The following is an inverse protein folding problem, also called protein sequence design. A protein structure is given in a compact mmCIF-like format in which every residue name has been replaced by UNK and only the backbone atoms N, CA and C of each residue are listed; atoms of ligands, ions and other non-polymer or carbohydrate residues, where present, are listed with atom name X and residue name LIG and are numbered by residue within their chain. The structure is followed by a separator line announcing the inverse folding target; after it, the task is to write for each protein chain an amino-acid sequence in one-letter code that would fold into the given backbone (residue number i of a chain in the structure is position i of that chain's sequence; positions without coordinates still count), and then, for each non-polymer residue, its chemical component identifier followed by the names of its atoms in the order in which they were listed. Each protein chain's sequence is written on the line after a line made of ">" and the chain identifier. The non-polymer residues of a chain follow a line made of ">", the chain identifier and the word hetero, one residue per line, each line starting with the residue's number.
data_IF_285906436649
#
_entry.id   IF_285906436649
#
_cell.length_a   1.000
_cell.length_b   1.000
_cell.length_c   1.000
_cell.angle_alpha   90.00
_cell.angle_beta   90.00
_cell.angle_gamma   90.00
#
_symmetry.space_group_name_H-M   'P 1'
#
loop_
_entity.id
_entity.type
_entity.pdbx_description
1 polymer ?
#
# COMPACT_ATOMS: atom_id res chain seq x y z
N UNK A 1 51.78 32.54 32.91
CA UNK A 1 52.73 33.51 31.72
C UNK A 1 52.08 35.11 31.38
N UNK A 2 52.70 35.68 31.08
CA UNK A 2 51.95 37.23 30.68
C UNK A 2 51.36 37.38 29.36
N UNK A 3 50.50 38.27 29.24
CA UNK A 3 50.25 39.25 28.44
C UNK A 3 49.66 39.07 26.63
N UNK A 4 48.40 40.13 26.88
CA UNK A 4 48.65 40.94 25.44
C UNK A 4 46.80 40.00 24.97
N UNK A 5 45.38 40.20 24.81
CA UNK A 5 45.23 42.11 25.21
C UNK A 5 45.13 42.75 23.27
N UNK A 6 43.40 43.16 23.29
CA UNK A 6 43.34 44.38 22.65
C UNK A 6 41.85 43.77 21.46
N UNK A 7 40.99 43.88 21.68
CA UNK A 7 39.64 44.63 20.94
C UNK A 7 40.06 46.18 20.19
N UNK A 8 39.14 46.38 19.11
CA UNK A 8 38.84 46.27 18.31
C UNK A 8 38.63 47.60 16.91
N UNK A 9 37.95 47.58 16.13
CA UNK A 9 37.13 48.39 16.05
C UNK A 9 35.90 48.19 14.86
N UNK A 10 34.63 49.29 15.24
CA UNK A 10 33.68 49.24 14.10
C UNK A 10 34.15 50.34 13.02
N UNK A 11 33.06 49.65 11.80
CA UNK A 11 32.82 50.89 11.05
C UNK A 11 31.34 51.09 10.44
N UNK A 12 30.65 51.82 10.39
CA UNK A 12 29.59 52.39 10.01
C UNK A 12 29.36 53.01 8.54
N UNK A 13 28.27 52.51 7.58
CA UNK A 13 27.89 52.99 6.48
C UNK A 13 26.35 52.98 6.39
N UNK A 14 25.62 53.96 6.20
CA UNK A 14 24.28 53.99 5.71
C UNK A 14 24.04 54.39 4.64
N UNK A 15 22.89 54.03 4.24
CA UNK A 15 21.66 54.33 2.57
C UNK A 15 22.33 54.99 1.41
N UNK A 16 21.47 54.89 0.31
CA UNK A 16 19.51 54.81 0.47
C UNK A 16 18.86 54.02 -0.27
N UNK A 17 17.71 53.95 -0.31
CA UNK A 17 16.92 53.72 -1.16
C UNK A 17 16.52 54.05 -2.36
N UNK A 18 15.97 53.77 -3.49
CA UNK A 18 14.71 54.86 -3.96
C UNK A 18 13.68 54.00 -3.87
N UNK A 19 12.60 54.97 -3.48
CA UNK A 19 10.97 54.74 -3.26
C UNK A 19 10.60 54.49 -4.92
N UNK A 20 9.49 53.72 -5.33
CA UNK A 20 7.99 53.96 -6.23
C UNK A 20 7.49 53.20 -5.65
N UNK A 21 6.12 54.19 -5.52
CA UNK A 21 4.82 53.69 -5.63
C UNK A 21 4.10 53.02 -6.55
N UNK A 22 3.18 52.06 -6.07
CA UNK A 22 1.89 51.81 -6.57
C UNK A 22 1.10 50.87 -6.35
N UNK A 23 -0.07 50.79 -5.95
CA UNK A 23 -0.66 49.13 -5.62
C UNK A 23 -1.82 49.37 -6.33
N UNK A 24 -1.83 48.34 -7.16
CA UNK A 24 -2.90 48.16 -8.26
C UNK A 24 -3.98 46.83 -7.62
N UNK A 25 -5.10 47.58 -7.29
CA UNK A 25 -6.42 46.64 -6.42
C UNK A 25 -6.67 46.36 -7.82
N UNK A 26 -6.93 45.27 -8.16
CA UNK A 26 -8.25 44.45 -9.03
C UNK A 26 -9.43 43.91 -8.74
N UNK A 27 -10.11 44.02 -8.72
CA UNK A 27 -11.88 43.34 -8.37
C UNK A 27 -11.75 42.39 -8.87
N UNK A 28 -12.14 41.40 -8.12
CA UNK A 28 -13.08 40.48 -8.05
C UNK A 28 -14.67 40.84 -8.39
N UNK A 29 -15.02 40.84 -9.71
CA UNK A 29 -16.53 40.71 -9.79
C UNK A 29 -17.18 39.82 -10.54
N UNK A 30 -17.62 38.69 -9.92
CA UNK A 30 -18.85 38.19 -10.47
C UNK A 30 -19.24 38.25 -12.22
N UNK A 31 -19.45 37.37 -13.10
CA UNK A 31 -19.99 37.38 -14.04
C UNK A 31 -21.11 35.83 -13.91
N UNK A 32 -22.28 35.88 -13.31
CA UNK A 32 -23.42 34.91 -13.34
C UNK A 32 -24.29 36.03 -14.17
N UNK A 33 -24.75 35.74 -15.33
CA UNK A 33 -25.52 36.82 -15.96
C UNK A 33 -25.78 35.78 -17.59
N UNK A 34 -26.89 35.32 -17.82
CA UNK A 34 -28.24 35.09 -18.46
C UNK A 34 -27.40 34.52 -20.49
N UNK A 35 -27.49 33.11 -20.51
CA UNK A 35 -27.87 32.99 -21.96
C UNK A 35 -28.80 31.80 -22.11
N UNK A 36 -29.95 32.05 -21.81
CA UNK A 36 -31.13 31.02 -22.38
C UNK A 36 -32.27 32.51 -22.82
N UNK A 37 -32.57 31.60 -24.40
CA UNK A 37 -33.38 31.89 -25.11
C UNK A 37 -32.71 32.48 -26.34
N UNK A 38 -32.88 32.06 -27.40
CA UNK A 38 -33.84 32.28 -28.23
C UNK A 38 -33.42 30.78 -29.92
N UNK A 39 -34.36 29.70 -29.42
CA UNK A 39 -34.62 28.79 -30.89
C UNK A 39 -36.17 29.17 -30.72
N UNK A 40 -35.90 29.77 -32.09
CA UNK A 40 -36.94 29.82 -32.80
C UNK A 40 -36.96 30.04 -34.05
N UNK A 41 -37.39 29.52 -35.25
CA UNK A 41 -37.46 29.19 -36.72
C UNK A 41 -37.16 30.26 -37.30
N UNK A 42 -36.49 29.81 -38.47
CA UNK A 42 -37.02 29.93 -39.98
C UNK A 42 -36.66 28.52 -40.97
N UNK A 43 -37.79 28.09 -41.65
CA UNK A 43 -37.72 27.11 -42.11
C UNK A 43 -37.72 27.78 -43.55
N UNK A 44 -37.23 28.01 -44.34
CA UNK A 44 -37.08 27.85 -45.74
C UNK A 44 -36.45 27.18 -46.49
N UNK A 45 -37.36 26.67 -47.23
CA UNK A 45 -36.95 25.65 -48.28
C UNK A 45 -36.07 25.99 -49.34
N UNK A 46 -35.19 25.36 -49.66
CA UNK A 46 -34.46 25.29 -51.21
C UNK A 46 -33.87 23.83 -51.48
N UNK A 47 -33.45 23.65 -52.32
CA UNK A 47 -33.33 22.37 -53.17
C UNK A 47 -31.59 23.04 -53.72
N UNK A 48 -30.28 22.33 -53.08
CA UNK A 48 -29.70 22.34 -54.48
C UNK A 48 -28.24 22.21 -53.66
N UNK A 49 -27.57 20.76 -53.77
CA UNK A 49 -26.01 20.78 -54.08
C UNK A 49 -25.56 20.45 -52.67
N UNK A 50 -25.00 19.08 -51.98
CA UNK A 50 -23.82 18.68 -51.46
C UNK A 50 -22.46 19.66 -52.12
N UNK A 51 -22.03 20.28 -51.67
CA UNK A 51 -20.60 20.22 -51.20
C UNK A 51 -20.41 21.26 -50.26
N UNK A 52 -19.36 21.10 -48.84
CA UNK A 52 -18.12 22.20 -49.11
C UNK A 52 -19.14 22.88 -46.94
N UNK A 53 -18.54 22.27 -46.12
CA UNK A 53 -18.14 23.32 -44.63
C UNK A 53 -19.33 22.93 -43.50
N UNK A 54 -19.23 22.48 -42.84
CA UNK A 54 -19.59 22.94 -41.67
C UNK A 54 -18.46 21.91 -40.72
N UNK A 55 -17.07 22.08 -41.30
CA UNK A 55 -16.23 21.32 -39.74
C UNK A 55 -16.30 21.68 -38.38
N UNK A 56 -16.58 23.11 -38.33
CA UNK A 56 -16.44 23.54 -37.06
C UNK A 56 -18.16 23.20 -35.82
N UNK A 57 -18.92 22.28 -36.37
CA UNK A 57 -19.73 21.41 -35.81
C UNK A 57 -19.53 19.96 -35.40
N UNK A 58 -18.47 19.12 -35.66
CA UNK A 58 -17.83 18.17 -35.37
C UNK A 58 -16.99 18.23 -34.25
N UNK A 59 -16.37 19.97 -33.87
CA UNK A 59 -15.59 20.20 -32.93
C UNK A 59 -16.62 20.20 -31.65
N UNK A 60 -17.77 20.70 -31.88
CA UNK A 60 -18.62 20.39 -30.31
C UNK A 60 -18.84 19.40 -29.93
N UNK A 61 -19.16 18.34 -30.53
CA UNK A 61 -19.40 17.11 -30.21
C UNK A 61 -17.74 16.33 -29.92
N UNK A 62 -16.87 16.36 -30.72
CA UNK A 62 -15.56 15.96 -30.25
C UNK A 62 -14.79 16.63 -29.01
N UNK A 63 -15.36 17.83 -28.53
CA UNK A 63 -15.17 18.26 -26.73
C UNK A 63 -16.02 17.86 -26.18
N UNK A 64 -16.70 17.23 -25.94
CA UNK A 64 -17.71 16.46 -25.48
C UNK A 64 -17.58 14.93 -25.19
N UNK A 65 -16.78 14.61 -26.10
CA UNK A 65 -15.98 13.38 -25.74
C UNK A 65 -14.59 13.54 -25.55
N UNK A 66 -14.07 14.65 -25.67
CA UNK A 66 -12.51 14.90 -25.23
C UNK A 66 -12.74 15.04 -23.85
N UNK A 67 -13.79 15.90 -22.72
CA UNK A 67 -13.86 15.62 -21.78
C UNK A 67 -14.83 14.49 -20.58
N UNK A 68 -14.82 13.69 -21.49
CA UNK A 68 -15.33 12.44 -20.75
C UNK A 68 -14.37 11.34 -20.48
N UNK A 69 -13.07 12.53 -20.28
CA UNK A 69 -12.03 11.74 -20.26
C UNK A 69 -11.59 12.19 -18.84
N UNK A 70 -11.67 11.30 -17.70
CA UNK A 70 -11.12 11.28 -16.07
C UNK A 70 -11.95 12.48 -15.24
N UNK A 71 -13.06 12.06 -15.49
CA UNK A 71 -13.52 11.68 -13.66
C UNK A 71 -12.99 10.41 -13.49
N UNK A 72 -11.63 10.51 -12.81
CA UNK A 72 -11.27 9.74 -12.24
C UNK A 72 -12.04 9.57 -10.83
N UNK A 73 -13.28 9.42 -10.49
CA UNK A 73 -13.72 8.83 -9.25
C UNK A 73 -11.96 8.20 -8.57
N UNK A 74 -11.19 9.06 -7.67
CA UNK A 74 -9.73 9.05 -7.15
C UNK A 74 -10.17 7.25 -6.39
N UNK A 75 -9.81 6.27 -7.32
CA UNK A 75 -9.88 5.08 -6.22
C UNK A 75 -8.63 5.40 -5.24
N UNK A 76 -8.77 5.16 -4.17
CA UNK A 76 -8.15 4.78 -2.48
C UNK A 76 -8.52 3.69 -2.02
N UNK A 77 -7.14 3.22 -1.28
CA UNK A 77 -7.52 2.29 -0.69
C UNK A 77 -5.94 2.44 0.73
N UNK A 78 -6.66 1.97 1.74
CA UNK A 78 -6.08 1.61 2.99
C UNK A 78 -4.28 0.20 3.10
N UNK A 79 -3.62 0.66 2.79
CA UNK A 79 -3.15 -0.46 3.47
C UNK A 79 -3.20 -1.39 4.85
N UNK A 80 -3.17 -2.62 4.66
CA UNK A 80 -3.67 -3.04 5.67
C UNK A 80 -2.78 -3.90 6.57
N UNK A 81 -2.35 -5.30 5.95
CA UNK A 81 -1.22 -6.35 6.39
C UNK A 81 -0.56 -6.60 5.45
N UNK A 82 0.42 -7.91 5.47
CA UNK A 82 1.67 -8.37 4.78
C UNK A 82 1.28 -9.92 5.70
N UNK A 83 1.33 -10.91 4.39
CA UNK A 83 1.16 -11.97 5.07
C UNK A 83 1.88 -13.19 4.62
N UNK A 84 2.84 -13.58 5.90
CA UNK A 84 3.41 -14.62 6.01
C UNK A 84 2.90 -16.36 6.36
N UNK A 85 3.75 -17.07 5.71
CA UNK A 85 3.09 -18.11 6.11
C UNK A 85 4.43 -18.57 7.12
N UNK A 86 4.23 -19.59 8.14
CA UNK A 86 4.35 -19.71 9.36
C UNK A 86 4.68 -21.11 10.09
N UNK A 87 6.05 -21.88 9.72
CA UNK A 87 5.85 -23.05 9.98
C UNK A 87 5.94 -23.45 11.40
N UNK A 88 6.23 -22.51 12.36
CA UNK A 88 6.56 -22.75 14.15
C UNK A 88 5.29 -21.85 14.36
N UNK A 89 4.44 -21.32 15.21
CA UNK A 89 3.38 -20.85 15.39
C UNK A 89 4.01 -20.60 17.06
N UNK A 90 4.43 -21.27 17.67
CA UNK A 90 5.55 -21.18 18.92
C UNK A 90 6.60 -20.60 18.53
N UNK A 91 7.54 -20.47 17.69
CA UNK A 91 9.11 -19.60 17.43
C UNK A 91 8.29 -18.32 16.93
N UNK A 92 7.38 -18.71 16.19
CA UNK A 92 7.05 -17.46 15.47
C UNK A 92 6.12 -16.30 16.50
N UNK A 93 5.61 -16.99 17.58
CA UNK A 93 4.91 -16.21 18.77
C UNK A 93 6.00 -15.38 19.35
N UNK A 94 7.00 -15.79 19.83
CA UNK A 94 8.38 -15.82 20.57
C UNK A 94 8.55 -14.41 19.68
N UNK A 95 8.87 -14.49 18.71
CA UNK A 95 9.34 -14.00 17.74
C UNK A 95 9.17 -12.87 17.35
N UNK A 96 7.85 -12.57 16.89
CA UNK A 96 7.07 -11.26 16.71
C UNK A 96 6.83 -10.61 18.22
N UNK A 97 6.15 -11.19 19.29
CA UNK A 97 5.77 -10.40 20.75
C UNK A 97 7.06 -10.02 21.36
N UNK A 98 8.23 -10.76 21.51
CA UNK A 98 8.79 -11.23 22.47
C UNK A 98 10.36 -10.24 22.06
N UNK A 99 10.51 -10.39 21.02
CA UNK A 99 11.98 -10.04 19.63
C UNK A 99 11.22 -8.91 19.46
N UNK A 100 10.08 -8.87 18.56
CA UNK A 100 10.19 -7.56 17.68
C UNK A 100 8.98 -6.52 18.78
N UNK A 101 8.12 -6.88 19.70
CA UNK A 101 7.22 -6.16 20.77
C UNK A 101 5.64 -5.91 20.41
N UNK A 102 5.42 -6.65 19.15
CA UNK A 102 4.00 -6.46 18.46
C UNK A 102 3.39 -7.10 19.81
N UNK A 103 2.01 -6.99 19.69
CA UNK A 103 0.78 -7.49 20.31
C UNK A 103 0.30 -8.68 19.07
N UNK A 104 -0.55 -9.75 19.63
CA UNK A 104 -1.90 -10.45 19.07
C UNK A 104 -2.78 -9.67 19.20
N UNK A 105 -3.69 -9.24 17.99
CA UNK A 105 -4.85 -8.41 18.16
C UNK A 105 -5.97 -9.15 17.70
N UNK A 106 -5.78 -10.11 17.15
CA UNK A 106 -6.91 -11.15 17.06
C UNK A 106 -6.14 -12.70 15.82
N UNK A 107 -7.06 -14.16 16.81
CA UNK A 107 -6.36 -15.64 16.58
C UNK A 107 -7.51 -15.51 15.65
N UNK A 108 -7.50 -16.60 14.96
CA UNK A 108 -8.94 -17.43 14.10
C UNK A 108 -8.24 -18.63 14.00
N UNK A 109 -9.19 -20.10 14.41
CA UNK A 109 -8.45 -21.16 13.77
C UNK A 109 -10.13 -22.05 12.77
N UNK A 110 -9.65 -22.34 11.63
CA UNK A 110 -10.33 -22.68 10.41
C UNK A 110 -9.81 -23.86 10.22
N UNK A 111 -11.11 -24.80 10.29
CA UNK A 111 -11.17 -26.11 9.88
C UNK A 111 -11.51 -26.82 8.27
N UNK A 112 -11.72 -25.77 7.54
CA UNK A 112 -12.25 -25.48 6.47
C UNK A 112 -10.89 -24.85 5.55
N UNK A 113 -10.65 -25.25 4.46
CA UNK A 113 -9.61 -24.28 3.33
C UNK A 113 -10.36 -22.89 2.93
N UNK A 114 -9.71 -22.17 3.06
CA UNK A 114 -10.25 -20.71 2.75
C UNK A 114 -10.10 -20.76 1.24
N UNK A 115 -11.91 -20.43 0.90
CA UNK A 115 -12.48 -19.79 -0.22
C UNK A 115 -11.88 -19.13 -1.48
N UNK A 116 -10.93 -18.09 -0.64
CA UNK A 116 -10.29 -17.34 -1.18
C UNK A 116 -8.73 -17.94 -1.40
N UNK A 117 -8.47 -18.98 -1.35
CA UNK A 117 -6.74 -19.44 -0.89
C UNK A 117 -5.52 -18.29 -0.06
N UNK A 118 -6.99 -18.00 1.10
CA UNK A 118 -5.80 -17.13 2.03
C UNK A 118 -4.77 -18.19 2.74
N UNK A 119 -5.16 -19.45 3.12
CA UNK A 119 -4.11 -20.45 3.40
C UNK A 119 -2.59 -21.06 2.46
N UNK A 120 -3.28 -20.66 1.12
CA UNK A 120 -2.20 -20.96 -0.22
C UNK A 120 -3.05 -22.62 -0.82
N UNK A 121 -2.32 -23.53 -1.39
CA UNK A 121 -2.59 -24.35 -2.24
C UNK A 121 -3.09 -25.96 -1.20
N UNK A 122 -3.19 -25.74 0.35
CA UNK A 122 -3.35 -26.61 1.30
C UNK A 122 -4.69 -26.64 1.62
N UNK A 123 -5.11 -28.06 2.15
CA UNK A 123 -6.78 -28.63 1.98
C UNK A 123 -6.74 -28.86 3.61
N UNK A 124 -5.92 -28.76 4.63
CA UNK A 124 -6.10 -28.93 5.80
C UNK A 124 -6.22 -27.96 6.64
N UNK A 125 -6.67 -28.40 8.13
CA UNK A 125 -7.05 -27.68 9.05
C UNK A 125 -5.65 -25.93 9.49
N UNK A 126 -5.88 -24.75 9.64
CA UNK A 126 -5.16 -23.74 9.29
C UNK A 126 -5.91 -22.60 10.44
N UNK A 127 -4.63 -21.65 10.94
CA UNK A 127 -4.91 -20.45 11.84
C UNK A 127 -4.53 -19.16 11.17
N UNK A 128 -5.03 -18.17 11.46
CA UNK A 128 -4.34 -16.94 11.15
C UNK A 128 -4.44 -16.03 12.83
N UNK A 129 -3.11 -15.45 12.83
CA UNK A 129 -3.16 -14.94 13.87
C UNK A 129 -2.51 -13.40 13.23
N UNK A 130 -3.22 -12.55 13.58
CA UNK A 130 -2.59 -11.07 13.16
C UNK A 130 -1.95 -10.48 14.81
N UNK A 131 -0.55 -9.55 14.25
CA UNK A 131 0.33 -9.17 14.96
C UNK A 131 0.86 -7.70 14.53
N UNK A 132 0.83 -6.70 15.50
CA UNK A 132 1.20 -5.77 14.98
C UNK A 132 1.58 -4.50 16.39
N UNK A 133 1.70 -3.20 16.14
CA UNK A 133 1.70 -2.13 16.83
C UNK A 133 0.54 -1.44 17.63
N UNK A 134 -0.47 -1.84 17.05
CA UNK A 134 -1.68 -0.97 16.91
C UNK A 134 -2.87 -2.04 16.39
N UNK A 135 -4.19 -1.17 16.63
CA UNK A 135 -5.34 -1.29 15.78
C UNK A 135 -5.49 -1.71 14.46
N UNK A 136 -5.62 -2.47 13.47
CA UNK A 136 -5.72 -3.02 12.11
C UNK A 136 -6.62 -1.57 11.58
N UNK A 137 -7.30 -0.83 11.86
CA UNK A 137 -8.14 0.20 11.94
C UNK A 137 -7.17 1.23 11.05
N UNK A 138 -5.75 1.13 12.20
CA UNK A 138 -5.39 2.50 12.02
C UNK A 138 -3.56 2.46 11.10
N UNK A 139 -3.35 1.14 11.49
CA UNK A 139 -2.03 0.09 11.43
C UNK A 139 -2.13 -0.53 10.25
N UNK A 140 -0.89 -0.94 9.86
CA UNK A 140 -0.32 -1.71 8.92
C UNK A 140 0.40 -3.08 10.06
N UNK A 141 0.06 -4.42 9.67
CA UNK A 141 0.31 -5.45 10.64
C UNK A 141 0.66 -6.82 9.87
N UNK A 142 1.03 -7.49 10.65
CA UNK A 142 1.35 -8.66 9.56
C UNK A 142 0.65 -10.05 10.04
N UNK A 143 -0.06 -10.47 9.14
CA UNK A 143 -0.61 -11.95 8.83
C UNK A 143 -0.19 -13.30 9.23
N UNK A 144 0.14 -13.85 10.18
CA UNK A 144 0.73 -14.70 10.37
C UNK A 144 -0.79 -16.05 9.79
N UNK A 145 0.09 -16.87 8.86
CA UNK A 145 -0.66 -17.92 8.48
C UNK A 145 -0.59 -19.04 9.00
N UNK A 146 -0.70 -20.16 9.63
CA UNK A 146 -0.38 -21.62 9.97
C UNK A 146 -0.96 -22.57 9.70
N UNK A 147 -0.21 -23.30 8.65
CA UNK A 147 -1.17 -24.70 8.51
C UNK A 147 -0.79 -25.98 9.20
N UNK A 148 -1.55 -26.41 9.68
CA UNK A 148 -1.12 -27.66 10.75
C UNK A 148 -0.80 -28.72 10.14
N UNK A 149 0.23 -29.67 9.87
CA UNK A 149 1.25 -30.28 9.70
C UNK A 149 2.29 -29.89 8.66
N UNK A 150 2.26 -29.17 8.02
CA UNK A 150 2.77 -28.33 7.43
C UNK A 150 4.45 -27.15 8.47
N UNK A 151 5.71 -27.84 7.74
CA UNK A 151 6.50 -27.73 8.96
C UNK A 151 7.65 -26.62 8.17
N UNK A 152 7.52 -26.38 7.22
CA UNK A 152 8.44 -25.17 6.34
C UNK A 152 7.64 -25.43 5.05
N UNK A 153 8.61 -23.71 4.41
CA UNK A 153 8.06 -23.27 3.48
C UNK A 153 9.28 -22.63 2.63
N UNK A 154 9.64 -23.00 1.54
CA UNK A 154 10.68 -22.48 0.76
C UNK A 154 10.55 -21.28 0.65
N UNK A 155 11.74 -20.00 0.92
CA UNK A 155 11.77 -19.27 0.53
C UNK A 155 12.08 -18.76 -0.74
N UNK A 156 11.51 -17.94 -1.65
CA UNK A 156 11.37 -17.00 -2.87
C UNK A 156 12.64 -16.11 -2.67
N UNK A 157 12.60 -15.29 -4.21
CA UNK A 157 13.13 -13.90 -4.20
C UNK A 157 12.28 -12.80 -4.48
N UNK A 158 11.29 -13.24 -3.90
CA UNK A 158 10.15 -12.62 -4.60
C UNK A 158 9.68 -11.60 -3.45
N UNK A 159 9.50 -12.00 -2.27
CA UNK A 159 9.49 -11.00 -0.48
C UNK A 159 11.10 -10.33 -0.50
N UNK A 160 11.36 -8.96 -0.67
CA UNK A 160 12.21 -8.76 0.41
C UNK A 160 12.48 -8.38 1.69
N UNK A 161 11.95 -7.85 1.62
CA UNK A 161 11.74 -7.08 3.71
C UNK A 161 10.71 -6.19 3.63
N UNK A 162 10.54 -6.18 5.34
CA UNK A 162 9.83 -5.33 5.94
C UNK A 162 10.72 -3.87 6.54
N UNK A 163 10.07 -3.21 6.58
CA UNK A 163 10.94 -1.78 7.20
C UNK A 163 10.11 -1.19 8.18
N UNK A 164 10.85 -1.44 9.48
CA UNK A 164 10.63 -0.99 11.34
C UNK A 164 11.09 0.10 11.53
N UNK A 165 10.80 1.55 11.67
CA UNK A 165 10.95 2.59 12.21
C UNK A 165 10.61 3.00 13.40
N UNK A 166 11.47 2.97 14.37
CA UNK A 166 11.68 3.07 15.58
C UNK A 166 12.61 3.52 16.36
N UNK A 167 12.70 4.22 17.37
CA UNK A 167 14.10 3.93 18.37
C UNK A 167 13.77 2.97 19.06
N UNK A 168 12.99 2.84 19.85
CA UNK A 168 12.52 1.79 20.58
C UNK A 168 12.88 0.51 20.35
N UNK A 169 12.27 -0.06 19.18
CA UNK A 169 12.30 -0.90 18.44
C UNK A 169 13.68 -1.33 18.27
N UNK A 170 14.01 -0.68 17.67
CA UNK A 170 16.02 -0.70 17.30
C UNK A 170 16.89 -0.95 18.17
N UNK A 171 16.70 -0.02 20.00
CA UNK A 171 17.52 -0.60 21.02
C UNK A 171 16.96 -1.67 21.48
N UNK A 172 15.63 -2.68 21.12
CA UNK A 172 15.30 -3.87 21.82
C UNK A 172 15.83 -4.74 20.64
N UNK A 173 16.39 -4.62 19.90
CA UNK A 173 16.79 -5.47 18.85
C UNK A 173 18.14 -5.37 18.77
N UNK A 174 18.75 -4.60 18.95
CA UNK A 174 20.05 -4.50 18.97
C UNK A 174 21.27 -5.29 19.36
N UNK A 175 20.65 -6.41 20.26
CA UNK A 175 21.54 -7.50 20.98
C UNK A 175 21.23 -8.61 19.88
N UNK A 176 20.53 -8.46 19.04
CA UNK A 176 20.47 -9.76 18.09
C UNK A 176 20.12 -9.55 16.64
N UNK A 177 20.16 -8.08 16.07
CA UNK A 177 19.91 -7.74 14.99
C UNK A 177 21.30 -7.84 14.52
N UNK A 178 21.66 -8.16 12.99
CA UNK A 178 22.96 -7.87 11.94
C UNK A 178 23.16 -6.65 11.40
N UNK A 179 24.04 -6.11 11.62
CA UNK A 179 24.32 -4.96 11.22
C UNK A 179 24.75 -5.01 9.48
N UNK A 180 23.85 -3.78 8.79
CA UNK A 180 23.76 -4.17 7.23
C UNK A 180 24.98 -2.98 6.87
N UNK A 181 24.85 -3.22 5.68
CA UNK A 181 25.52 -1.44 5.15
C UNK A 181 25.38 -0.25 4.82
N UNK A 182 24.25 -0.13 5.33
CA UNK A 182 22.99 0.78 5.84
C UNK A 182 23.46 1.39 7.30
N UNK A 183 24.35 2.18 7.67
CA UNK A 183 24.37 2.62 8.88
C UNK A 183 23.18 3.11 9.81
N UNK A 184 22.94 2.55 11.04
CA UNK A 184 22.23 2.37 11.87
C UNK A 184 20.65 1.44 11.81
N UNK A 185 21.15 0.70 10.19
CA UNK A 185 20.21 -0.32 10.32
C UNK A 185 20.22 -1.73 10.69
N UNK A 186 19.57 -2.39 11.16
CA UNK A 186 19.57 -3.74 11.61
C UNK A 186 19.08 -4.72 10.73
N UNK A 187 19.27 -6.42 10.72
CA UNK A 187 18.44 -6.89 10.00
C UNK A 187 18.27 -8.16 10.64
N UNK A 188 17.24 -8.31 10.98
CA UNK A 188 16.33 -9.61 11.75
C UNK A 188 15.89 -10.59 10.47
N UNK A 189 15.78 -12.08 11.13
CA UNK A 189 14.99 -12.99 10.40
C UNK A 189 14.36 -13.40 11.16
N UNK A 190 13.07 -13.54 10.84
CA UNK A 190 11.84 -14.28 11.71
C UNK A 190 12.31 -15.83 11.60
N UNK A 191 11.26 -16.82 12.23
CA UNK A 191 12.01 -17.86 12.31
C UNK A 191 11.54 -19.05 11.12
N UNK A 192 10.94 -18.03 9.81
CA UNK A 192 10.87 -18.91 9.00
C UNK A 192 11.81 -18.05 7.61
N UNK A 193 12.45 -17.63 8.17
CA UNK A 193 13.81 -16.69 7.09
C UNK A 193 13.13 -14.92 6.54
N UNK A 194 12.44 -14.96 6.85
CA UNK A 194 11.54 -13.46 6.19
C UNK A 194 12.45 -12.15 6.99
N UNK A 195 12.73 -11.72 6.37
CA UNK A 195 13.52 -10.32 6.17
C UNK A 195 12.93 -9.28 7.10
N UNK A 196 13.75 -8.22 8.15
CA UNK A 196 13.29 -7.40 8.69
C UNK A 196 13.92 -6.59 8.76
N UNK A 197 14.31 -5.11 8.58
CA UNK A 197 14.82 -4.27 8.84
C UNK A 197 14.49 -3.73 9.61
N UNK A 198 15.56 -3.29 10.63
CA UNK A 198 14.60 -2.56 11.49
C UNK A 198 15.85 -1.04 11.99
N UNK A 199 15.72 -0.01 11.92
CA UNK A 199 16.13 1.26 11.65
C UNK A 199 15.46 2.52 12.85
N UNK A 200 16.09 3.62 13.88
CA UNK A 200 15.94 4.45 13.92
C UNK A 200 14.51 5.32 13.64
N UNK A 201 13.99 5.67 13.85
CA UNK A 201 12.79 6.97 13.48
C UNK A 201 11.59 7.07 14.61
N UNK A 202 10.87 8.08 13.99
CA UNK A 202 9.39 8.85 14.67
C UNK A 202 8.49 8.62 13.47
N UNK A 203 8.20 7.30 12.95
CA UNK A 203 7.03 7.32 12.20
C UNK A 203 6.36 7.07 13.13
N UNK A 204 4.55 7.50 13.21
CA UNK A 204 3.84 7.80 13.77
C UNK A 204 3.23 6.23 13.80
N UNK A 205 3.42 4.97 13.23
CA UNK A 205 3.66 3.74 12.81
C UNK A 205 4.94 3.05 12.80
N UNK A 206 5.42 2.12 13.35
CA UNK A 206 6.73 1.23 13.23
C UNK A 206 6.37 1.27 12.05
N UNK A 207 5.74 -0.18 11.44
CA UNK A 207 5.74 -0.62 10.24
C UNK A 207 5.89 0.23 9.15
N UNK A 208 6.52 0.61 8.41
CA UNK A 208 6.77 1.54 7.62
C UNK A 208 6.61 1.50 5.89
N UNK A 209 7.32 -0.04 5.69
CA UNK A 209 7.33 -0.30 4.33
C UNK A 209 7.40 -2.07 4.21
N UNK A 210 6.85 -2.44 3.11
CA UNK A 210 6.78 -3.55 2.77
C UNK A 210 7.92 -3.94 1.10
N UNK A 211 8.79 -4.35 1.10
CA UNK A 211 9.54 -4.45 -0.05
C UNK A 211 9.28 -5.87 -1.11
N UNK A 212 8.69 -5.84 -2.61
CA UNK A 212 8.84 -6.71 -2.92
C UNK A 212 9.94 -6.51 -4.20
N UNK A 213 10.19 -7.70 -4.47
CA UNK A 213 11.47 -7.60 -6.41
C UNK A 213 10.26 -7.55 -7.55
N UNK A 214 10.74 -6.98 -8.55
CA UNK A 214 10.15 -7.12 -9.82
C UNK A 214 11.06 -7.58 -10.61
N UNK A 215 10.61 -8.11 -11.90
CA UNK A 215 11.33 -8.48 -13.08
C UNK A 215 11.37 -7.34 -14.30
N UNK A 216 10.37 -6.39 -13.90
CA UNK A 216 10.09 -5.39 -14.70
C UNK A 216 9.60 -4.17 -13.98
N UNK A 217 10.34 -2.88 -13.34
CA UNK A 217 10.28 -2.12 -12.72
C UNK A 217 9.12 -1.10 -13.22
N UNK A 218 9.32 -0.60 -14.77
CA UNK A 218 8.67 0.19 -15.75
C UNK A 218 6.67 -0.49 -15.11
N UNK A 219 6.64 -1.99 -15.93
CA UNK A 219 5.85 -2.50 -15.62
C UNK A 219 4.86 -2.58 -14.71
N UNK A 220 5.84 -2.97 -13.61
CA UNK A 220 5.12 -3.12 -12.11
C UNK A 220 4.45 -1.58 -12.10
N UNK A 221 5.63 -0.74 -12.13
CA UNK A 221 5.16 0.86 -11.51
C UNK A 221 3.32 1.22 -12.63
N UNK A 222 3.49 0.89 -13.78
CA UNK A 222 2.39 0.79 -14.50
C UNK A 222 1.19 0.38 -14.02
N UNK A 223 1.33 -0.91 -13.36
CA UNK A 223 0.03 -1.71 -12.96
C UNK A 223 -0.15 -0.99 -11.65
N UNK A 224 0.93 -0.73 -10.41
CA UNK A 224 0.38 -0.06 -9.56
C UNK A 224 0.17 1.54 -9.47
N UNK A 225 0.44 1.72 -10.23
CA UNK A 225 -0.19 3.32 -10.31
C UNK A 225 -1.21 4.05 -11.50
N UNK A 226 -1.04 3.06 -12.49
CA UNK A 226 -2.57 3.31 -13.22
C UNK A 226 -3.28 2.20 -12.98
N UNK A 227 -3.41 1.26 -12.94
CA UNK A 227 -4.41 0.16 -12.89
C UNK A 227 -4.79 0.02 -11.32
N UNK A 228 -3.87 0.54 -10.31
CA UNK A 228 -4.48 0.41 -8.77
C UNK A 228 -4.24 1.76 -8.18
N UNK A 229 -3.94 2.54 -8.94
CA UNK A 229 -4.22 3.76 -8.21
C UNK A 229 -3.26 4.72 -7.21
N UNK A 230 -2.26 3.36 -6.98
CA UNK A 230 -1.07 3.80 -5.95
C UNK A 230 -0.51 5.33 -6.81
N UNK A 231 0.10 6.34 -5.84
CA UNK A 231 1.03 7.31 -5.44
C UNK A 231 2.64 6.72 -5.82
N UNK A 232 3.05 7.48 -6.81
CA UNK A 232 4.83 7.39 -6.74
C UNK A 232 4.85 8.32 -5.30
N UNK A 233 5.75 7.91 -4.60
CA UNK A 233 6.45 8.44 -3.47
C UNK A 233 8.06 8.83 -3.73
N UNK A 234 8.76 8.29 -3.95
CA UNK A 234 10.04 7.73 -4.09
C UNK A 234 10.65 7.32 -5.73
N UNK A 235 11.34 7.59 -6.15
CA UNK A 235 11.93 7.04 -7.79
C UNK A 235 11.50 7.74 -8.95
N UNK A 236 12.42 7.91 -9.95
CA UNK A 236 12.31 8.58 -11.14
C UNK A 236 11.60 7.42 -12.13
N UNK A 237 11.46 8.32 -13.76
CA UNK A 237 11.04 7.27 -14.87
C UNK A 237 12.06 6.59 -15.24
N UNK A 238 13.57 7.42 -14.93
CA UNK A 238 14.68 6.66 -15.82
C UNK A 238 15.42 6.03 -15.03
N UNK A 239 16.06 4.67 -15.12
CA UNK A 239 17.35 4.28 -14.10
C UNK A 239 17.07 4.03 -12.62
N UNK A 240 16.17 3.95 -12.24
CA UNK A 240 15.59 3.46 -11.00
C UNK A 240 15.85 2.35 -10.39
N UNK A 241 16.76 1.73 -9.50
CA UNK A 241 16.56 0.19 -9.67
C UNK A 241 15.25 0.16 -8.39
N UNK A 242 14.53 0.99 -7.93
CA UNK A 242 13.93 0.94 -6.91
C UNK A 242 12.34 2.29 -7.20
N UNK A 243 11.37 1.76 -6.67
CA UNK A 243 10.70 2.89 -6.51
C UNK A 243 9.65 2.66 -4.93
N UNK A 244 9.17 3.64 -4.54
CA UNK A 244 7.98 3.50 -3.78
C UNK A 244 6.74 4.03 -3.96
N UNK A 245 5.55 3.83 -3.42
CA UNK A 245 4.89 4.22 -3.50
C UNK A 245 3.13 3.81 -2.39
N UNK A 246 2.55 4.89 -2.72
CA UNK A 246 1.64 4.80 -1.62
C UNK A 246 0.36 5.05 -2.10
N UNK A 247 -0.52 4.62 -1.02
CA UNK A 247 -2.52 5.86 -1.63
C UNK A 247 -2.06 6.84 -0.39
N UNK A 248 -1.54 7.18 1.02
CA UNK A 248 -1.62 8.14 1.60
C UNK A 248 -0.36 7.98 2.06
N UNK A 249 0.37 9.22 1.88
CA UNK A 249 2.09 9.18 2.47
C UNK A 249 2.50 8.65 3.70
N UNK A 250 1.18 8.69 4.56
CA UNK A 250 0.98 8.61 5.75
C UNK A 250 0.84 6.80 6.16
N UNK A 251 0.39 6.23 5.01
CA UNK A 251 0.67 5.01 5.33
C UNK A 251 1.40 4.42 5.30
N UNK A 252 1.93 2.83 5.14
CA UNK A 252 2.82 2.23 5.29
C UNK A 252 3.08 1.95 3.58
N UNK A 253 4.10 2.25 2.95
CA UNK A 253 4.64 2.09 1.47
C UNK A 253 4.86 0.62 1.30
N UNK A 254 4.35 0.47 -0.45
CA UNK A 254 4.98 -0.59 -0.82
C UNK A 254 6.28 0.24 -1.71
N UNK A 255 7.29 -0.52 -1.46
CA UNK A 255 8.40 -0.83 -2.41
C UNK A 255 8.62 -1.93 -3.30
N UNK A 256 9.08 -1.53 -4.52
CA UNK A 256 9.24 -2.14 -5.90
C UNK A 256 10.81 -2.23 -6.01
N UNK A 257 11.97 -3.37 -5.96
CA UNK A 257 12.64 -3.55 -6.05
C UNK A 257 12.87 -3.98 -7.36
N UNK A 258 13.70 -3.70 -8.60
CA UNK A 258 13.91 -4.56 -9.68
C UNK A 258 15.43 -5.75 -9.37
N UNK A 259 14.73 -6.87 -9.97
CA UNK A 259 16.14 -7.96 -9.36
C UNK A 259 16.95 -7.48 -10.57
N UNK A 260 18.41 -8.17 -10.49
CA UNK A 260 19.38 -7.89 -11.46
C UNK A 260 18.69 -8.31 -12.60
N UNK A 261 19.55 -7.60 -13.86
CA UNK A 261 19.25 -8.00 -15.23
C UNK A 261 19.30 -9.65 -15.72
N UNK A 262 18.31 -9.98 -15.82
CA UNK A 262 18.19 -11.43 -16.28
C UNK A 262 18.19 -12.66 -15.14
N UNK A 263 17.81 -12.54 -13.39
CA UNK A 263 17.42 -13.30 -12.65
C UNK A 263 16.21 -13.28 -12.72
N UNK A 264 15.64 -14.83 -12.81
CA UNK A 264 14.13 -14.69 -12.86
C UNK A 264 13.44 -14.73 -11.64
N UNK A 265 12.45 -13.85 -11.42
CA UNK A 265 11.24 -14.11 -9.80
C UNK A 265 10.80 -15.40 -10.05
N UNK A 266 11.14 -15.93 -8.35
CA UNK A 266 10.50 -17.12 -8.17
C UNK A 266 10.16 -17.19 -6.72
N UNK A 267 8.76 -17.13 -6.63
CA UNK A 267 7.95 -16.77 -5.46
C UNK A 267 8.13 -18.61 -4.50
N UNK A 268 8.57 -19.65 -4.77
CA UNK A 268 8.33 -20.97 -3.96
C UNK A 268 7.62 -21.20 -3.43
N UNK A 269 7.59 -21.44 -2.08
CA UNK A 269 6.07 -22.09 -1.15
C UNK A 269 5.82 -20.51 -0.12
N UNK A 270 7.22 -19.98 0.06
CA UNK A 270 6.52 -19.02 1.31
C UNK A 270 5.79 -17.71 0.91
N UNK A 271 5.80 -17.67 -0.56
CA UNK A 271 5.23 -16.50 -0.86
C UNK A 271 4.01 -15.75 -0.22
N UNK A 272 3.70 -14.49 0.33
CA UNK A 272 3.07 -13.65 0.75
C UNK A 272 1.83 -13.09 0.18
N UNK A 273 1.11 -12.35 0.42
CA UNK A 273 0.02 -11.43 0.37
C UNK A 273 0.11 -10.32 0.95
N UNK A 274 0.19 -9.14 0.19
CA UNK A 274 0.08 -7.59 0.53
C UNK A 274 -1.86 -7.77 0.73
N UNK A 275 -2.19 -6.93 1.62
CA UNK A 275 -4.09 -6.53 1.41
C UNK A 275 -3.92 -5.19 1.46
N UNK A 276 -5.38 -4.77 1.28
CA UNK A 276 -5.49 -3.07 1.33
C UNK A 276 -7.08 -3.67 1.42
N UNK A 277 -7.57 -2.05 1.89
CA UNK A 277 -9.27 -2.00 1.79
C UNK A 277 -9.46 -1.11 1.32
N UNK A 278 -10.48 -0.78 0.26
CA UNK A 278 -11.64 0.06 -0.22
C UNK A 278 -13.00 -0.02 -0.05
N UNK A 279 -14.04 1.10 -0.16
CA UNK A 279 -15.31 0.74 -0.42
C UNK A 279 -15.54 -0.42 -0.66
N UNK A 280 -16.20 -0.99 -0.55
CA UNK A 280 -17.19 -2.40 -0.64
C UNK A 280 -17.67 -1.75 -1.87
N UNK A 281 -18.08 -0.77 -2.10
CA UNK A 281 -18.96 -0.65 -3.95
C UNK A 281 -18.00 -0.73 -4.53
N UNK A 282 -16.43 -0.33 -4.10
CA UNK A 282 -15.11 -0.13 -5.61
C UNK A 282 -14.66 -1.62 -5.87
N UNK A 283 -15.52 -2.47 -5.33
CA UNK A 283 -14.56 -4.24 -5.52
C UNK A 283 -15.07 -4.48 -6.76
N UNK A 284 -16.08 -4.47 -7.21
CA UNK A 284 -16.30 -4.69 -8.32
C UNK A 284 -15.92 -3.88 -9.63
N UNK A 285 -16.13 -2.58 -9.60
CA UNK A 285 -15.14 -1.78 -10.55
C UNK A 285 -13.66 -1.97 -10.27
N UNK A 286 -13.06 -2.50 -9.32
CA UNK A 286 -11.76 -2.53 -9.69
C UNK A 286 -11.31 -3.83 -10.05
N UNK A 287 -12.36 -5.24 -10.35
CA UNK A 287 -12.39 -6.20 -10.80
C UNK A 287 -11.94 -6.05 -11.99
N UNK A 288 -12.97 -5.19 -12.69
CA UNK A 288 -13.29 -5.04 -13.77
C UNK A 288 -12.23 -4.58 -14.25
N UNK A 289 -11.78 -3.62 -13.64
CA UNK A 289 -10.75 -2.35 -14.50
C UNK A 289 -9.36 -2.79 -14.20
N UNK A 290 -9.04 -3.92 -13.66
CA UNK A 290 -7.81 -5.42 -13.86
C UNK A 290 -7.85 -6.07 -15.23
N UNK A 291 -8.92 -6.35 -15.52
CA UNK A 291 -8.98 -7.51 -16.54
C UNK A 291 -8.94 -8.95 -15.75
N UNK A 292 -9.83 -9.81 -16.67
CA UNK A 292 -9.53 -11.13 -16.18
C UNK A 292 -8.64 -11.82 -15.81
N UNK A 293 -7.33 -11.67 -16.87
CA UNK A 293 -5.91 -12.33 -16.72
C UNK A 293 -5.15 -12.06 -15.56
N UNK A 294 -5.72 -11.12 -14.56
CA UNK A 294 -4.79 -10.75 -13.52
C UNK A 294 -5.64 -10.68 -12.21
N UNK A 295 -7.08 -11.72 -12.40
CA UNK A 295 -8.05 -12.38 -11.40
C UNK A 295 -7.06 -13.18 -10.85
N UNK A 296 -7.10 -13.32 -9.58
CA UNK A 296 -6.42 -14.66 -8.97
C UNK A 296 -7.88 -15.71 -8.31
N UNK A 297 -8.50 -14.68 -7.98
CA UNK A 297 -9.80 -15.15 -7.11
C UNK A 297 -10.87 -14.01 -7.21
N UNK A 298 -12.41 -14.51 -8.05
CA UNK A 298 -12.89 -12.66 -8.61
C UNK A 298 -14.04 -12.88 -7.42
N UNK A 299 -14.64 -11.66 -7.06
CA UNK A 299 -15.58 -10.95 -6.12
C UNK A 299 -16.24 -12.24 -5.45
N UNK A 300 -16.06 -12.53 -3.75
CA UNK A 300 -16.31 -13.54 -2.86
C UNK A 300 -16.20 -12.89 -1.40
N UNK A 301 -17.98 -13.40 -0.95
CA UNK A 301 -18.16 -13.29 0.31
C UNK A 301 -16.80 -14.35 0.91
N UNK A 302 -16.08 -13.78 1.98
CA UNK A 302 -15.51 -14.85 3.45
C UNK A 302 -15.97 -14.95 4.67
N UNK A 303 -16.31 -15.63 4.97
CA UNK A 303 -17.08 -15.67 6.86
C UNK A 303 -15.71 -16.25 7.22
N UNK A 304 -15.49 -15.50 8.26
CA UNK A 304 -14.80 -15.73 9.70
C UNK A 304 -15.86 -16.56 10.55
N UNK A 305 -15.36 -17.60 11.64
CA UNK A 305 -16.89 -17.97 12.74
C UNK A 305 -16.65 -17.08 13.51
N UNK A 306 -17.88 -16.43 13.89
CA UNK A 306 -18.39 -15.40 14.72
C UNK A 306 -18.39 -14.11 14.78
N UNK A 307 -17.94 -13.94 12.94
CA UNK A 307 -17.44 -12.39 13.07
C UNK A 307 -17.84 -11.79 11.79
N UNK A 308 -18.01 -10.66 11.30
CA UNK A 308 -18.74 -10.48 10.34
C UNK A 308 -18.40 -11.04 8.68
N UNK A 309 -19.06 -11.02 8.26
CA UNK A 309 -18.86 -11.07 6.31
C UNK A 309 -18.53 -10.42 6.07
N UNK A 310 -16.86 -10.66 5.31
CA UNK A 310 -16.19 -9.62 4.28
C UNK A 310 -16.24 -10.03 2.75
N UNK A 311 -15.82 -8.96 2.09
CA UNK A 311 -16.15 -9.20 0.17
C UNK A 311 -14.39 -8.92 0.20
N UNK A 312 -14.27 -9.79 -0.56
CA UNK A 312 -12.89 -9.14 -1.54
C UNK A 312 -13.03 -9.50 -2.98
N UNK A 313 -11.53 -9.31 -2.86
CA UNK A 313 -11.17 -9.91 -4.85
C UNK A 313 -9.55 -9.95 -4.62
N UNK A 314 -8.99 -11.18 -4.97
CA UNK A 314 -7.86 -11.60 -4.72
C UNK A 314 -7.25 -11.21 -6.21
N UNK A 315 -6.00 -9.96 -6.73
CA UNK A 315 -5.68 -10.12 -7.93
C UNK A 315 -4.10 -10.68 -7.62
N UNK A 316 -3.40 -10.33 -9.05
CA UNK A 316 -2.40 -10.93 -9.09
C UNK A 316 -1.03 -9.41 -9.91
N UNK A 317 -0.28 -8.86 -9.21
CA UNK A 317 0.79 -7.97 -10.39
C UNK A 317 1.12 -8.65 -11.38
N UNK A 318 2.47 -8.22 -11.91
CA UNK A 318 3.14 -8.72 -13.17
C UNK A 318 3.74 -9.84 -13.16
N UNK A 319 4.23 -9.57 -11.67
CA UNK A 319 5.32 -10.24 -11.33
C UNK A 319 4.34 -11.68 -10.55
N UNK A 320 3.24 -11.83 -10.43
CA UNK A 320 2.25 -13.00 -9.76
C UNK A 320 2.45 -12.25 -8.38
N UNK A 321 2.70 -11.49 -7.80
CA UNK A 321 2.14 -11.63 -6.17
C UNK A 321 1.43 -11.11 -6.17
N UNK A 322 0.57 -11.48 -5.52
CA UNK A 322 -0.96 -11.37 -4.83
C UNK A 322 -1.01 -10.15 -4.35
N UNK A 323 -2.68 -9.88 -4.42
CA UNK A 323 -3.06 -8.82 -3.27
C UNK A 323 -4.35 -8.99 -3.22
N UNK A 324 -5.09 -8.78 -1.98
CA UNK A 324 -5.98 -8.77 -1.58
C UNK A 324 -6.53 -7.33 -1.21
N UNK A 325 -8.06 -7.12 -2.23
CA UNK A 325 -8.76 -6.42 -1.76
C UNK A 325 -10.01 -6.11 -1.07
N UNK A 326 -10.13 -5.97 0.22
CA UNK A 326 -11.58 -6.20 1.03
C UNK A 326 -11.92 -4.86 0.82
N UNK A 327 -13.17 -5.15 1.29
CA UNK A 327 -14.49 -3.82 1.19
C UNK A 327 -14.36 -3.44 3.09
N UNK A 328 -14.01 -2.24 3.21
CA UNK A 328 -13.78 -1.65 4.50
C UNK A 328 -14.70 -1.73 5.61
N UNK A 329 -15.44 -1.79 5.02
CA UNK A 329 -16.66 -1.61 6.14
C UNK A 329 -17.11 -2.89 6.76
N UNK A 330 -16.65 -3.74 6.14
CA UNK A 330 -16.90 -5.37 6.87
C UNK A 330 -15.33 -5.56 7.21
N UNK A 331 -14.72 -5.01 6.98
CA UNK A 331 -13.28 -5.25 7.67
C UNK A 331 -13.07 -4.88 8.76
N UNK A 332 -13.24 -3.79 8.98
CA UNK A 332 -13.41 -3.29 10.32
C UNK A 332 -13.73 -3.60 11.08
N UNK A 333 -15.31 -4.50 11.19
CA UNK A 333 -15.87 -4.89 12.03
C UNK A 333 -15.42 -5.99 12.55
N UNK A 334 -14.41 -7.30 11.08
CA UNK A 334 -13.65 -8.24 11.42
C UNK A 334 -12.83 -7.98 12.23
N UNK A 335 -11.80 -7.06 11.80
CA UNK A 335 -10.57 -6.91 12.39
C UNK A 335 -10.26 -6.15 13.34
N UNK A 336 -11.58 -5.93 14.81
CA UNK A 336 -11.50 -5.40 16.29
C UNK A 336 -10.99 -6.36 17.07
N UNK A 337 -9.94 -5.80 17.73
CA UNK A 337 -8.75 -6.16 18.67
C UNK A 337 -9.64 -7.10 19.16
N UNK A 338 -8.81 -8.19 19.50
CA UNK A 338 -9.77 -9.03 20.63
C UNK A 338 -8.89 -9.37 21.54
N UNK A 339 -9.19 -8.96 22.91
CA UNK A 339 -8.17 -8.52 24.06
C UNK A 339 -7.80 -10.07 24.61
N UNK A 340 -8.23 -11.44 24.23
CA UNK A 340 -8.55 -12.46 24.90
C UNK A 340 -7.20 -13.71 23.90
N UNK A 341 -6.84 -12.56 22.49
CA UNK A 341 -6.31 -13.31 21.65
C UNK A 341 -5.25 -13.71 21.57
N UNK A 342 -4.02 -13.04 22.42
CA UNK A 342 -2.83 -13.89 22.66
C UNK A 342 -2.96 -14.84 23.38
N UNK A 343 -4.36 -15.45 24.48
CA UNK A 343 -4.25 -16.72 25.23
C UNK A 343 -5.05 -17.68 24.56
N UNK A 344 -6.19 -17.12 23.16
CA UNK A 344 -6.48 -18.33 22.43
C UNK A 344 -5.29 -18.95 21.39
N UNK A 345 -4.83 -17.61 21.07
CA UNK A 345 -3.50 -18.24 20.29
C UNK A 345 -2.43 -19.28 21.27
N UNK A 346 -1.97 -19.00 22.45
CA UNK A 346 -1.23 -19.74 23.53
C UNK A 346 -2.16 -21.30 23.98
N UNK A 347 -3.07 -21.20 24.03
CA UNK A 347 -3.69 -22.13 24.09
C UNK A 347 -4.30 -23.18 22.42
N UNK A 348 -4.20 -22.73 21.87
CA UNK A 348 -3.83 -23.41 20.10
C UNK A 348 -2.29 -24.22 20.29
N UNK A 349 -1.91 -23.72 20.64
CA UNK A 349 0.08 -23.99 20.14
C UNK A 349 0.10 -24.90 21.20
N UNK A 350 -0.61 -24.74 23.00
CA UNK A 350 -0.57 -26.09 23.70
C UNK A 350 -1.28 -27.18 23.20
N UNK A 351 -2.26 -27.02 22.41
CA UNK A 351 -3.07 -28.48 21.90
C UNK A 351 -2.89 -28.88 20.44
N UNK A 352 -2.12 -28.32 19.89
CA UNK A 352 -1.08 -28.19 18.76
C UNK A 352 -0.18 -29.57 18.62
N UNK A 353 -0.68 -30.60 17.99
CA UNK A 353 0.39 -32.26 18.18
C UNK A 353 0.67 -32.67 16.78
N UNK A 354 0.56 -31.43 15.43
CA UNK A 354 0.95 -31.55 14.47
C UNK A 354 2.54 -31.56 14.48
#
# INVERSE_FOLDING_TARGET
>A
MLHNGLEPPLSSSLCPLPILQKPLRHTCKSFWGTGRQKLKRSIISNNNGWSQLDQTLIDCFGIANFLTSYCHMAFSARALHYVFRVADRRASHKFYTQTLGMKVLRHEEFREPCKANCNGPFDGMWSKTMVGYGSEDEHFVLELTYNYGVHSYELGNDFNAILIESDDILARVESVGERTAAEGTLLLKDPDGHSFFVRGGSAAHPLTKVSLNVTDLHESREFWCHRLGMKLVEGTDNGSEKCQLAYDQKQCHLQLISLPNGEPLDRKTAFGRIAFATATENLKALEEKVGTTRIHSPLISLDTPGKSTVWVVILKDPNEHEICFVGDEGFRELSKVDTEAEKLLLSAIEKDDS
#
